data_IF_206753502497
#
_entry.id   IF_206753502497
#
_cell.length_a   1.000
_cell.length_b   1.000
_cell.length_c   1.000
_cell.angle_alpha   90.00
_cell.angle_beta   90.00
_cell.angle_gamma   90.00
#
_symmetry.space_group_name_H-M   'P 1'
#
loop_
_entity.id
_entity.type
_entity.pdbx_description
1 polymer ?
#
# COMPACT_ATOMS: atom_id res chain seq x y z
N UNK A 1 -10.90 0.14 26.18
CA UNK A 1 -11.03 0.97 27.51
C UNK A 1 -10.60 2.12 26.85
N UNK A 2 -11.61 3.27 27.29
CA UNK A 2 -11.16 4.51 26.54
C UNK A 2 -10.03 5.03 26.70
N UNK A 3 -9.14 4.69 27.97
CA UNK A 3 -7.84 5.23 28.83
C UNK A 3 -6.78 4.38 27.42
N UNK A 4 -7.19 3.72 26.84
CA UNK A 4 -6.11 2.36 25.84
C UNK A 4 -6.24 3.19 24.36
N UNK A 5 -4.86 3.18 24.07
CA UNK A 5 -4.64 3.38 22.47
C UNK A 5 -4.39 2.09 21.71
N UNK A 6 -4.81 1.97 20.42
CA UNK A 6 -4.28 0.60 19.99
C UNK A 6 -3.71 1.48 18.94
N UNK A 7 -2.22 1.60 18.48
CA UNK A 7 -1.05 2.47 17.36
C UNK A 7 -0.87 1.12 16.18
N UNK A 8 -1.22 1.22 15.40
CA UNK A 8 -0.60 0.76 14.33
C UNK A 8 0.75 1.45 13.59
N UNK A 9 1.84 0.71 13.39
CA UNK A 9 2.98 1.78 12.93
C UNK A 9 3.32 1.16 11.22
N UNK A 10 2.39 0.46 10.59
CA UNK A 10 3.18 0.10 9.34
C UNK A 10 1.34 -0.74 8.79
N UNK A 11 1.93 -1.21 7.13
CA UNK A 11 0.67 -1.83 6.51
C UNK A 11 0.12 -2.59 7.35
N UNK A 12 -1.21 -2.89 7.29
CA UNK A 12 -2.07 -4.07 7.55
C UNK A 12 -2.86 -3.92 6.09
N UNK A 13 -2.79 -5.89 6.11
CA UNK A 13 -3.65 -5.75 4.47
C UNK A 13 -5.39 -5.95 5.06
N UNK A 14 -5.67 -5.16 4.02
CA UNK A 14 -7.06 -4.62 4.37
C UNK A 14 -8.22 -6.08 4.68
N UNK A 15 -8.09 -7.25 4.05
CA UNK A 15 -8.73 -8.22 4.10
C UNK A 15 -8.44 -9.23 5.75
N UNK A 16 -7.23 -8.53 6.30
CA UNK A 16 -7.41 -9.10 7.57
C UNK A 16 -8.19 -8.67 9.34
N UNK A 17 -7.89 -9.45 9.92
CA UNK A 17 -8.60 -8.40 11.10
C UNK A 17 -7.86 -7.64 11.88
N UNK A 18 -6.50 -7.31 11.61
CA UNK A 18 -5.33 -6.54 11.74
C UNK A 18 -5.73 -5.07 10.47
N UNK A 19 -6.11 -5.14 9.37
CA UNK A 19 -6.60 -4.09 8.86
C UNK A 19 -8.21 -3.83 8.74
N UNK A 20 -8.96 -4.37 9.11
CA UNK A 20 -10.16 -4.19 9.58
C UNK A 20 -10.53 -3.61 10.79
N UNK A 21 -8.99 -3.94 11.54
CA UNK A 21 -9.47 -2.76 12.97
C UNK A 21 -8.95 -1.54 12.61
N UNK A 22 -7.65 -1.71 12.37
CA UNK A 22 -7.64 -0.06 11.36
C UNK A 22 -8.17 0.66 11.10
N UNK A 23 -9.35 0.19 10.13
CA UNK A 23 -9.99 0.90 9.67
C UNK A 23 -11.39 1.41 9.98
N UNK A 24 -11.08 0.57 11.14
CA UNK A 24 -12.94 0.81 12.52
C UNK A 24 -12.81 2.43 12.93
N UNK A 25 -14.14 2.32 13.77
CA UNK A 25 -13.89 3.97 14.47
C UNK A 25 -14.67 3.77 15.82
N UNK A 26 -13.78 4.72 16.28
CA UNK A 26 -14.22 4.82 17.71
C UNK A 26 -15.74 4.32 18.13
N UNK A 27 -15.90 3.52 19.18
CA UNK A 27 -17.59 3.51 19.27
C UNK A 27 -17.71 2.49 18.77
N UNK A 28 -18.02 1.98 17.66
CA UNK A 28 -18.02 0.87 16.60
C UNK A 28 -18.04 -0.75 17.32
N UNK A 29 -18.96 -1.62 16.85
CA UNK A 29 -18.96 -3.09 17.45
C UNK A 29 -17.86 -3.74 16.55
N UNK A 30 -16.88 -4.49 16.55
CA UNK A 30 -16.01 -5.42 15.98
C UNK A 30 -16.14 -6.82 16.41
N UNK A 31 -16.03 -7.46 15.29
CA UNK A 31 -16.05 -9.10 15.86
C UNK A 31 -14.99 -9.34 15.60
N UNK A 32 -14.16 -9.94 17.29
CA UNK A 32 -13.31 -10.69 16.81
C UNK A 32 -12.98 -12.11 16.62
N UNK A 33 -12.99 -12.44 15.63
CA UNK A 33 -13.33 -13.70 14.87
C UNK A 33 -12.46 -15.06 15.23
N UNK A 34 -11.26 -14.54 15.79
CA UNK A 34 -10.70 -15.59 16.30
C UNK A 34 -10.95 -16.18 17.65
N UNK A 35 -11.55 -15.01 18.09
CA UNK A 35 -12.65 -15.16 19.53
C UNK A 35 -13.98 -15.69 19.42
N UNK A 36 -14.22 -15.28 18.70
CA UNK A 36 -15.55 -15.22 18.14
C UNK A 36 -16.65 -14.25 19.16
N UNK A 37 -15.59 -13.36 19.35
CA UNK A 37 -16.38 -11.98 20.62
C UNK A 37 -16.74 -10.76 19.67
N UNK A 38 -18.01 -10.60 20.23
CA UNK A 38 -18.37 -8.94 19.46
C UNK A 38 -18.33 -8.07 20.70
N UNK A 39 -17.11 -6.83 20.69
CA UNK A 39 -16.58 -5.86 21.47
C UNK A 39 -17.02 -4.72 20.88
N UNK A 40 -17.58 -3.56 21.65
CA UNK A 40 -17.62 -1.89 21.32
C UNK A 40 -15.80 -1.51 21.30
N UNK A 41 -15.37 -1.12 19.94
CA UNK A 41 -13.82 -0.40 20.49
C UNK A 41 -14.32 0.87 21.47
N UNK A 42 -13.24 0.97 22.17
CA UNK A 42 -13.53 2.11 23.35
C UNK A 42 -11.90 2.44 23.48
N UNK A 43 -10.94 1.61 22.90
CA UNK A 43 -9.58 1.90 22.55
C UNK A 43 -9.51 3.39 21.63
N UNK A 44 -8.85 4.09 21.63
CA UNK A 44 -8.05 5.09 20.41
C UNK A 44 -7.43 4.05 19.56
N UNK A 45 -7.98 4.32 18.17
CA UNK A 45 -6.70 4.16 17.42
C UNK A 45 -6.28 5.09 16.71
N UNK A 46 -4.86 4.84 16.59
CA UNK A 46 -4.05 5.60 16.04
C UNK A 46 -3.18 4.87 15.26
N UNK A 47 -2.91 5.56 13.71
CA UNK A 47 -2.26 5.40 12.38
C UNK A 47 -0.76 6.31 12.42
N UNK A 48 0.11 5.90 12.67
CA UNK A 48 1.72 6.00 12.29
C UNK A 48 1.93 5.22 11.24
N UNK A 49 2.73 5.99 10.45
CA UNK A 49 3.30 5.66 9.01
C UNK A 49 5.24 5.53 9.05
N UNK A 50 5.65 4.66 9.61
CA UNK A 50 6.67 3.85 9.91
C UNK A 50 7.41 3.26 9.03
N UNK A 51 6.95 3.44 7.97
CA UNK A 51 7.21 2.60 6.62
C UNK A 51 9.16 3.02 6.58
N UNK A 52 9.61 1.59 6.28
CA UNK A 52 10.88 1.63 5.73
C UNK A 52 11.04 1.51 4.63
N UNK A 53 10.26 1.70 3.55
CA UNK A 53 9.93 2.01 2.16
C UNK A 53 10.11 3.25 1.71
N UNK A 54 11.23 3.60 0.42
CA UNK A 54 10.11 4.47 -0.50
C UNK A 54 9.33 4.95 -0.62
N UNK A 55 8.86 6.40 -0.69
CA UNK A 55 7.46 7.05 -1.37
C UNK A 55 7.33 6.15 -2.69
N UNK A 56 5.93 6.74 -3.06
CA UNK A 56 5.98 6.36 -4.42
C UNK A 56 6.45 8.13 -5.36
N UNK A 57 6.77 9.30 -5.00
CA UNK A 57 7.62 9.88 -5.34
C UNK A 57 8.34 9.90 -5.36
N UNK A 58 8.90 9.85 -4.28
CA UNK A 58 10.60 9.28 -4.57
C UNK A 58 11.24 8.09 -5.15
N UNK A 59 10.39 6.77 -5.64
CA UNK A 59 10.65 5.52 -6.24
C UNK A 59 10.30 6.88 -7.91
N UNK A 60 9.37 7.56 -8.21
CA UNK A 60 9.47 8.36 -9.30
C UNK A 60 10.69 8.88 -9.50
N UNK A 61 11.12 9.89 -8.91
CA UNK A 61 12.27 10.92 -8.98
C UNK A 61 13.51 9.79 -8.70
N UNK A 62 13.43 8.92 -8.37
CA UNK A 62 14.80 7.96 -8.67
C UNK A 62 14.61 7.38 -10.69
N UNK A 63 13.78 6.98 -10.89
CA UNK A 63 13.63 6.00 -12.04
C UNK A 63 13.58 6.94 -13.12
N UNK A 64 13.46 8.96 -12.92
CA UNK A 64 12.87 9.92 -13.63
C UNK A 64 15.19 10.40 -13.96
N UNK A 65 16.29 10.36 -12.37
CA UNK A 65 17.07 10.31 -12.42
C UNK A 65 17.79 9.30 -12.91
N UNK A 66 17.86 7.94 -13.43
CA UNK A 66 18.41 7.14 -14.05
C UNK A 66 18.59 7.14 -15.07
N UNK A 67 17.49 7.68 -16.21
CA UNK A 67 17.00 7.88 -17.69
C UNK A 67 16.89 6.41 -18.28
N UNK A 68 16.28 5.53 -18.07
CA UNK A 68 16.14 3.96 -18.28
C UNK A 68 15.75 4.51 -19.43
N UNK A 69 16.16 3.48 -19.95
CA UNK A 69 15.30 3.05 -21.73
C UNK A 69 14.53 2.01 -21.52
N UNK A 70 14.29 1.16 -20.54
CA UNK A 70 13.35 0.23 -20.28
C UNK A 70 13.08 0.05 -18.86
N UNK A 71 11.51 0.09 -17.81
CA UNK A 71 11.40 0.15 -16.67
C UNK A 71 10.18 -1.25 -17.04
N UNK A 72 10.25 -1.99 -15.95
CA UNK A 72 9.64 -3.06 -15.41
C UNK A 72 9.17 -2.85 -14.16
N UNK A 73 7.49 -2.62 -14.22
CA UNK A 73 6.99 -3.03 -12.88
C UNK A 73 6.40 -4.20 -12.39
N UNK A 74 6.92 -3.97 -10.65
CA UNK A 74 7.08 -5.57 -10.41
C UNK A 74 6.19 -5.00 -8.91
N UNK A 75 5.69 -6.17 -8.53
CA UNK A 75 5.20 -5.85 -7.27
C UNK A 75 4.38 -4.96 -6.94
N UNK A 76 3.43 -3.97 -6.32
CA UNK A 76 2.40 -3.74 -5.81
C UNK A 76 1.43 -3.59 -6.52
N UNK A 77 0.38 -3.05 -5.63
CA UNK A 77 -1.39 -3.33 -6.19
C UNK A 77 -1.51 -2.41 -7.52
N UNK A 78 -2.45 -3.25 -8.12
CA UNK A 78 -2.71 -2.54 -10.03
C UNK A 78 -2.47 -1.43 -9.77
N UNK A 79 -3.71 -0.49 -8.89
CA UNK A 79 -3.64 0.70 -8.91
C UNK A 79 -2.72 1.65 -8.76
N UNK A 80 -1.74 1.30 -7.94
CA UNK A 80 -0.29 1.77 -7.77
C UNK A 80 0.53 1.33 -9.46
N UNK A 81 0.80 0.32 -9.55
CA UNK A 81 1.24 0.30 -10.66
C UNK A 81 0.82 0.97 -12.07
N UNK A 82 -0.46 1.17 -12.10
CA UNK A 82 -1.11 1.90 -13.02
C UNK A 82 -0.85 3.60 -12.57
N UNK A 83 -0.97 4.16 -11.55
CA UNK A 83 -0.08 5.55 -11.41
C UNK A 83 1.32 5.22 -11.78
N UNK A 84 2.13 4.53 -11.58
CA UNK A 84 3.49 4.51 -11.64
C UNK A 84 3.31 4.99 -13.68
N UNK A 85 3.14 3.87 -14.23
CA UNK A 85 3.20 3.39 -15.71
C UNK A 85 2.63 4.91 -16.43
N UNK A 86 1.35 5.55 -16.14
CA UNK A 86 1.12 6.89 -16.30
C UNK A 86 2.09 8.14 -16.23
N UNK A 87 2.44 8.34 -14.82
CA UNK A 87 3.43 9.04 -14.25
C UNK A 87 4.82 8.86 -15.42
N UNK A 88 5.50 7.67 -15.29
CA UNK A 88 6.52 7.34 -16.59
C UNK A 88 6.30 8.13 -18.34
N UNK A 89 5.11 7.87 -18.65
CA UNK A 89 4.29 7.69 -19.83
C UNK A 89 4.51 9.39 -20.18
N UNK A 90 4.21 9.73 -19.10
CA UNK A 90 4.33 11.67 -19.24
C UNK A 90 5.60 12.19 -19.48
N UNK A 91 6.36 11.96 -18.27
CA UNK A 91 7.65 11.98 -17.80
C UNK A 91 8.68 11.26 -18.58
N UNK A 92 8.64 10.81 -19.14
CA UNK A 92 10.14 9.63 -19.48
C UNK A 92 8.98 8.93 -21.07
N UNK A 93 9.15 9.71 -21.86
CA UNK A 93 7.65 9.21 -23.23
C UNK A 93 8.76 8.53 -24.09
N UNK A 94 10.37 8.69 -23.87
CA UNK A 94 11.03 7.72 -24.51
C UNK A 94 11.72 6.70 -23.87
N UNK A 95 10.92 6.16 -22.82
CA UNK A 95 11.40 5.10 -21.85
C UNK A 95 9.99 4.00 -22.06
N UNK A 96 10.57 2.94 -22.60
CA UNK A 96 9.53 1.43 -22.63
C UNK A 96 9.11 0.95 -20.96
N UNK A 97 7.88 1.40 -20.63
CA UNK A 97 7.20 0.61 -19.39
C UNK A 97 6.63 -0.50 -19.98
N UNK A 98 6.94 -1.25 -18.68
CA UNK A 98 6.01 -2.48 -18.95
C UNK A 98 5.54 -3.19 -17.75
N UNK A 99 4.48 -3.57 -17.40
CA UNK A 99 3.57 -3.88 -16.28
C UNK A 99 3.21 -5.89 -17.19
N UNK A 100 4.06 -6.72 -16.36
CA UNK A 100 4.15 -8.02 -17.03
C UNK A 100 3.26 -8.69 -16.25
N UNK A 101 2.40 -9.11 -17.13
CA UNK A 101 1.73 -10.14 -16.45
C UNK A 101 2.07 -11.91 -16.14
N UNK A 102 2.32 -12.34 -15.45
CA UNK A 102 2.95 -13.55 -14.79
C UNK A 102 2.80 -14.47 -16.01
N UNK A 103 3.90 -15.29 -15.89
CA UNK A 103 4.31 -16.54 -16.78
C UNK A 103 3.89 -15.72 -18.69
N UNK A 104 4.12 -14.54 -18.86
CA UNK A 104 4.58 -14.12 -20.31
C UNK A 104 5.69 -13.49 -20.69
N UNK A 105 6.23 -13.66 -21.79
CA UNK A 105 7.66 -13.24 -21.99
C UNK A 105 7.31 -11.82 -22.50
N UNK A 106 8.51 -11.06 -22.45
CA UNK A 106 8.59 -9.81 -23.06
C UNK A 106 10.00 -9.20 -23.52
N UNK A 107 9.59 -8.83 -24.43
CA UNK A 107 11.13 -8.06 -25.11
C UNK A 107 11.62 -6.69 -24.16
N UNK A 108 12.78 -6.41 -23.65
CA UNK A 108 13.16 -5.27 -22.79
C UNK A 108 13.79 -4.33 -23.54
#
# INVERSE_FOLDING_TARGET
NAKHSICFVGYCDPDTPGGHLQAAQNGEEFLFAAVNVKARIRAQIERFEFSGHATREELLDYALACQPRSIVLTHGDPPARAWFAAQLATKLPGAKVLDPVPLQSYLV
#
